data_IF_553003809870
#
_entry.id   IF_553003809870
#
_cell.length_a   1.000
_cell.length_b   1.000
_cell.length_c   1.000
_cell.angle_alpha   90.00
_cell.angle_beta   90.00
_cell.angle_gamma   90.00
#
_symmetry.space_group_name_H-M   'P 1'
#
loop_
_entity.id
_entity.type
_entity.pdbx_description
1 polymer ?
#
# COMPACT_ATOMS: atom_id res chain seq x y z
N UNK A 1 -20.46 14.53 -2.11
CA UNK A 1 -18.94 14.24 -2.09
C UNK A 1 -18.28 13.18 -1.95
N UNK A 2 -17.57 12.40 -2.74
CA UNK A 2 -16.57 11.19 -2.65
C UNK A 2 -15.72 12.03 -2.15
N UNK A 3 -14.77 11.53 -1.35
CA UNK A 3 -13.13 11.66 -1.10
C UNK A 3 -12.62 10.45 -1.06
N UNK A 4 -10.92 10.85 -2.21
CA UNK A 4 -9.99 9.69 -1.98
C UNK A 4 -9.47 9.95 -1.18
N UNK A 5 -8.93 9.07 -0.04
CA UNK A 5 -7.44 9.19 0.71
C UNK A 5 -6.66 8.46 0.28
N UNK A 6 -5.34 8.95 -0.10
CA UNK A 6 -4.06 8.21 -0.39
C UNK A 6 -3.25 8.02 0.55
N UNK A 7 -3.10 7.14 0.62
CA UNK A 7 -2.33 6.60 2.32
C UNK A 7 -1.02 6.19 2.35
N UNK A 8 -0.16 6.49 2.67
CA UNK A 8 1.50 6.25 2.81
C UNK A 8 1.74 5.31 3.92
N UNK A 9 2.59 4.60 3.90
CA UNK A 9 3.61 4.38 5.36
C UNK A 9 4.10 5.37 6.10
N UNK A 10 4.02 5.40 7.35
CA UNK A 10 4.53 6.44 8.56
C UNK A 10 3.73 7.51 8.38
N UNK A 11 2.60 8.05 7.20
CA UNK A 11 2.09 9.51 6.95
C UNK A 11 0.66 9.37 7.08
N UNK A 12 0.17 7.95 7.05
CA UNK A 12 -1.42 7.74 7.34
C UNK A 12 -2.38 7.94 8.06
N UNK A 13 -1.89 7.93 9.29
CA UNK A 13 -2.54 8.43 10.64
C UNK A 13 -3.17 10.17 10.28
N UNK A 14 -2.40 11.20 9.68
CA UNK A 14 -2.51 12.26 9.78
C UNK A 14 -3.14 12.72 8.35
N UNK A 15 -3.38 11.75 7.50
CA UNK A 15 -4.08 11.41 6.45
C UNK A 15 -5.91 11.67 6.37
N UNK A 16 -5.92 10.53 7.41
CA UNK A 16 -7.20 9.56 7.92
C UNK A 16 -7.80 11.08 8.37
N UNK A 17 -7.54 11.44 9.69
CA UNK A 17 -7.34 12.48 10.38
C UNK A 17 -8.29 13.83 9.84
N UNK A 18 -7.26 14.62 8.58
CA UNK A 18 -7.79 15.01 7.68
C UNK A 18 -8.97 14.76 7.01
N UNK A 19 -9.45 13.66 6.74
CA UNK A 19 -10.38 13.43 5.89
C UNK A 19 -11.31 13.50 7.23
N UNK A 20 -11.22 13.17 8.68
CA UNK A 20 -12.45 13.21 9.80
C UNK A 20 -12.88 14.94 9.64
N UNK A 21 -11.62 15.36 9.86
CA UNK A 21 -12.20 16.84 10.04
C UNK A 21 -12.50 17.80 8.77
N UNK A 22 -12.70 17.24 7.72
CA UNK A 22 -12.21 18.19 6.39
C UNK A 22 -13.25 17.62 5.92
N UNK A 23 -14.02 16.44 5.88
CA UNK A 23 -14.53 15.63 5.08
C UNK A 23 -15.60 14.87 5.97
N UNK A 24 -16.42 15.71 6.94
CA UNK A 24 -17.70 14.85 7.84
C UNK A 24 -18.69 14.29 7.15
N UNK A 25 -18.81 15.10 6.12
CA UNK A 25 -20.50 14.92 5.29
C UNK A 25 -20.25 14.28 3.73
N UNK A 26 -18.84 13.66 4.18
CA UNK A 26 -18.81 12.98 2.47
C UNK A 26 -19.64 11.82 2.53
N UNK A 27 -20.31 11.75 0.93
CA UNK A 27 -20.58 10.53 0.96
C UNK A 27 -20.29 9.32 0.49
N UNK A 28 -19.18 9.28 0.45
CA UNK A 28 -17.95 8.14 0.75
C UNK A 28 -16.83 8.43 1.05
N UNK A 29 -16.02 7.44 1.18
CA UNK A 29 -14.83 7.57 1.42
C UNK A 29 -13.90 6.62 0.60
N UNK A 30 -13.03 6.55 0.11
CA UNK A 30 -11.86 5.56 -0.40
C UNK A 30 -10.67 5.43 0.36
N UNK A 31 -10.36 4.72 0.97
CA UNK A 31 -8.75 4.54 1.82
C UNK A 31 -7.74 3.85 0.13
N UNK A 32 -7.05 4.65 -0.08
CA UNK A 32 -6.13 3.66 -1.56
C UNK A 32 -5.00 3.59 -0.54
N UNK A 33 -4.43 2.47 -1.03
CA UNK A 33 -2.77 2.24 -0.51
C UNK A 33 -2.06 1.86 -2.11
N UNK A 34 -1.64 2.26 -2.09
CA UNK A 34 -0.36 2.04 -3.05
C UNK A 34 0.84 1.74 -3.06
N UNK A 35 1.13 0.18 -3.07
CA UNK A 35 2.63 -0.34 -3.02
C UNK A 35 3.58 -0.42 -4.32
N UNK A 36 4.46 -0.19 -3.52
CA UNK A 36 5.66 0.60 -4.91
C UNK A 36 6.64 -1.10 -5.58
N UNK A 37 6.19 -1.17 -7.12
CA UNK A 37 6.94 -2.33 -7.20
C UNK A 37 8.57 -1.49 -7.28
N UNK A 38 8.90 -0.97 -7.03
CA UNK A 38 10.51 -0.34 -7.09
C UNK A 38 11.14 -1.50 -5.89
N UNK A 39 10.91 -1.29 -4.91
CA UNK A 39 11.22 -2.34 -3.70
C UNK A 39 11.69 -3.83 -4.06
N UNK A 40 10.53 -4.68 -5.00
CA UNK A 40 10.71 -6.01 -5.42
C UNK A 40 11.93 -6.29 -6.65
N UNK A 41 11.98 -5.57 -6.85
CA UNK A 41 12.90 -5.11 -8.80
C UNK A 41 14.26 -4.92 -8.16
N UNK A 42 14.13 -3.92 -7.79
CA UNK A 42 15.70 -3.40 -6.96
C UNK A 42 16.34 -5.09 -5.85
N UNK A 43 15.23 -5.76 -5.06
CA UNK A 43 15.78 -6.92 -4.41
C UNK A 43 16.04 -8.19 -5.65
N UNK A 44 15.22 -8.28 -6.42
CA UNK A 44 15.59 -9.16 -7.12
C UNK A 44 16.01 -9.39 -8.72
N UNK A 45 16.67 -7.93 -9.01
CA UNK A 45 17.91 -7.39 -9.90
C UNK A 45 19.23 -7.67 -8.94
N UNK A 46 19.36 -7.22 -7.82
CA UNK A 46 20.53 -7.10 -7.10
C UNK A 46 20.94 -8.73 -6.36
N UNK A 47 19.80 -9.51 -6.26
CA UNK A 47 20.07 -11.19 -5.41
C UNK A 47 20.42 -11.95 -6.96
N UNK A 48 20.01 -11.78 -8.16
CA UNK A 48 20.60 -12.50 -9.53
C UNK A 48 21.69 -12.24 -9.73
N UNK A 49 22.63 -11.16 -9.34
CA UNK A 49 23.61 -10.56 -9.69
C UNK A 49 24.48 -11.29 -8.38
N UNK A 50 24.10 -11.38 -7.54
CA UNK A 50 24.77 -12.25 -6.35
C UNK A 50 25.09 -13.61 -6.62
N UNK A 51 24.11 -14.50 -6.85
CA UNK A 51 24.06 -16.08 -6.80
C UNK A 51 24.31 -17.19 -7.94
N UNK A 52 24.27 -16.18 -9.19
CA UNK A 52 24.47 -16.64 -10.47
C UNK A 52 23.05 -17.11 -11.14
N UNK A 53 22.65 -17.35 -12.52
CA UNK A 53 21.38 -17.77 -12.61
C UNK A 53 21.15 -18.99 -12.26
N UNK A 54 20.12 -19.49 -11.13
CA UNK A 54 19.59 -20.54 -10.68
C UNK A 54 19.09 -20.79 -9.05
N UNK A 55 17.85 -20.50 -9.33
CA UNK A 55 17.06 -21.53 -8.27
C UNK A 55 15.33 -20.73 -8.35
N UNK A 56 14.35 -21.01 -9.41
CA UNK A 56 13.13 -19.76 -9.35
C UNK A 56 12.35 -20.18 -8.07
N UNK A 57 12.06 -21.56 -7.24
CA UNK A 57 11.53 -22.02 -6.75
C UNK A 57 12.06 -21.55 -4.81
N UNK A 58 12.59 -20.36 -4.79
CA UNK A 58 12.95 -19.88 -3.66
C UNK A 58 13.04 -18.17 -3.78
N UNK A 59 12.32 -17.47 -4.66
CA UNK A 59 12.55 -16.17 -5.06
C UNK A 59 11.93 -15.41 -3.90
N UNK A 60 13.27 -14.55 -3.37
CA UNK A 60 12.44 -13.97 -2.00
C UNK A 60 12.04 -12.28 -2.57
N UNK A 61 12.01 -12.00 -3.91
CA UNK A 61 11.36 -11.22 -4.95
C UNK A 61 9.79 -11.28 -4.34
N UNK A 62 9.16 -12.65 -4.50
CA UNK A 62 7.72 -12.83 -4.25
C UNK A 62 7.47 -12.96 -2.79
N UNK A 63 8.66 -13.47 -1.74
CA UNK A 63 8.12 -12.88 -0.45
C UNK A 63 8.13 -11.71 -0.10
N UNK A 64 9.10 -11.11 -0.59
CA UNK A 64 9.35 -9.58 -0.48
C UNK A 64 7.62 -8.91 -0.93
N UNK A 65 6.96 -9.19 -2.29
CA UNK A 65 5.89 -8.72 -2.36
C UNK A 65 4.43 -9.40 -1.79
N UNK A 66 4.55 -10.06 -0.82
CA UNK A 66 3.30 -11.10 -0.48
C UNK A 66 3.91 -9.86 0.82
N UNK A 67 4.84 -9.53 1.57
CA UNK A 67 4.85 -8.80 2.74
C UNK A 67 4.68 -7.63 2.47
N UNK A 68 4.99 -7.06 1.42
CA UNK A 68 4.56 -5.88 1.04
C UNK A 68 2.44 -5.25 0.70
N UNK A 69 2.49 -6.80 -0.08
CA UNK A 69 0.54 -6.95 0.37
C UNK A 69 0.51 -6.65 2.01
N UNK A 70 0.87 -7.88 2.36
CA UNK A 70 0.12 -7.98 3.82
C UNK A 70 0.39 -6.62 4.33
N UNK A 71 1.04 -6.07 4.51
CA UNK A 71 1.76 -4.57 5.02
C UNK A 71 0.36 -3.73 4.66
N UNK A 72 0.12 -4.05 3.27
CA UNK A 72 -0.83 -2.80 2.71
C UNK A 72 -2.44 -3.34 3.27
N UNK A 73 -2.83 -4.38 3.74
CA UNK A 73 -4.24 -4.79 3.82
C UNK A 73 -4.14 -4.48 5.45
N UNK A 74 -3.25 -4.57 6.51
CA UNK A 74 -2.83 -4.05 7.81
C UNK A 74 -3.12 -2.67 7.75
N UNK A 75 -2.48 -2.04 6.82
CA UNK A 75 -2.69 -0.45 7.09
C UNK A 75 -4.00 0.27 6.93
N UNK A 76 -4.60 -0.44 5.37
CA UNK A 76 -5.52 -0.24 5.34
C UNK A 76 -6.85 -0.73 6.05
N UNK A 77 -6.65 -1.64 7.34
CA UNK A 77 -7.50 -1.72 8.47
C UNK A 77 -7.45 -0.73 9.41
N UNK A 78 -6.31 -0.97 9.60
CA UNK A 78 -5.84 0.50 10.91
C UNK A 78 -6.28 1.97 10.72
N UNK A 79 -6.19 2.05 9.18
CA UNK A 79 -7.22 3.35 8.39
C UNK A 79 -8.56 3.21 8.65
N UNK A 80 -8.92 2.16 8.33
CA UNK A 80 -10.68 2.02 8.16
C UNK A 80 -11.01 2.03 10.06
N UNK A 81 -10.43 1.97 10.54
CA UNK A 81 -10.64 1.48 12.34
C UNK A 81 -10.44 3.07 13.00
N UNK A 82 -9.01 3.80 12.71
CA UNK A 82 -8.80 4.58 13.22
C UNK A 82 -10.16 6.03 12.29
N UNK A 83 -10.79 5.62 10.74
CA UNK A 83 -11.53 6.95 9.93
C UNK A 83 -12.74 6.38 11.10
N UNK A 84 -12.88 5.70 11.19
CA UNK A 84 -14.50 4.99 12.71
C UNK A 84 -16.25 5.36 11.70
N UNK A 85 -15.65 4.87 10.55
CA UNK A 85 -16.84 5.16 9.75
C UNK A 85 -16.77 4.22 8.10
N UNK A 86 -17.82 3.55 7.62
CA UNK A 86 -17.58 2.84 6.25
C UNK A 86 -17.10 3.91 5.23
N UNK A 87 -16.30 2.87 4.65
CA UNK A 87 -15.57 3.41 3.50
C UNK A 87 -15.00 2.24 2.59
N UNK A 88 -14.36 2.68 1.12
CA UNK A 88 -14.09 1.24 0.82
C UNK A 88 -12.33 1.45 1.03
N UNK A 89 -12.01 0.22 1.14
CA UNK A 89 -10.37 0.02 1.02
C UNK A 89 -10.25 -0.74 -0.63
N UNK A 90 -8.90 0.57 -0.87
CA UNK A 90 -8.49 -0.10 -2.51
C UNK A 90 -6.69 -0.14 -2.12
N UNK A 91 -6.97 -1.33 -2.37
CA UNK A 91 -5.16 -1.51 -2.24
C UNK A 91 -4.77 -1.13 -3.90
N UNK A 92 -3.62 -0.93 -4.53
CA UNK A 92 -3.24 -0.86 -6.02
C UNK A 92 -1.69 -1.47 -5.93
N UNK A 93 -1.35 -2.43 -6.90
CA UNK A 93 0.51 -2.01 -7.37
C UNK A 93 0.08 -1.64 -8.54
N UNK A 94 1.13 -0.56 -8.65
CA UNK A 94 1.76 0.28 -9.77
C UNK A 94 2.95 0.94 -10.01
N UNK A 95 3.54 0.94 -11.54
CA UNK A 95 4.43 1.84 -11.40
C UNK A 95 4.07 3.63 -11.66
N UNK A 96 4.75 4.14 -10.60
CA UNK A 96 4.50 5.54 -10.87
C UNK A 96 4.63 5.69 -12.13
N UNK A 97 3.97 6.35 -13.51
CA UNK A 97 4.10 6.89 -14.79
C UNK A 97 5.15 8.62 -14.22
N UNK A 98 6.19 8.51 -14.62
CA UNK A 98 6.91 9.99 -14.58
C UNK A 98 6.38 10.78 -16.03
#
# INVERSE_FOLDING_TARGET
MRVIAWLVEGTWPACVDAVRTYAPHASGVVLLHVSGEDVPGVAHGAFAGLLGRGHPERDPGDLLADLGGTSAAELLDAAAARLGRPCTRLERGGRVER
#
